data_IF_357000095341
#
_entry.id   IF_357000095341
#
_cell.length_a   1.000
_cell.length_b   1.000
_cell.length_c   1.000
_cell.angle_alpha   90.00
_cell.angle_beta   90.00
_cell.angle_gamma   90.00
#
_symmetry.space_group_name_H-M   'P 1'
#
loop_
_entity.id
_entity.type
_entity.pdbx_description
1 polymer ?
#
# COMPACT_ATOMS: atom_id res chain seq x y z
N UNK A 1 -3.52 16.36 -7.25
CA UNK A 1 -3.23 15.35 -6.01
C UNK A 1 -3.64 15.82 -4.76
N UNK A 2 -3.68 17.07 -4.19
CA UNK A 2 -4.14 17.77 -2.84
C UNK A 2 -5.36 17.10 -2.44
N UNK A 3 -6.35 17.94 -3.94
CA UNK A 3 -7.64 17.79 -3.52
C UNK A 3 -8.20 15.89 -3.44
N UNK A 4 -7.38 15.00 -3.64
CA UNK A 4 -7.85 13.78 -3.60
C UNK A 4 -6.89 13.36 -2.10
N UNK A 5 -6.14 13.68 -1.66
CA UNK A 5 -5.54 13.56 -0.17
C UNK A 5 -6.65 14.25 0.48
N UNK A 6 -7.38 15.37 0.42
CA UNK A 6 -8.36 16.66 1.04
C UNK A 6 -9.35 15.40 1.85
N UNK A 7 -9.85 15.23 0.24
CA UNK A 7 -11.10 14.13 0.20
C UNK A 7 -10.78 13.07 1.11
N UNK A 8 -9.58 12.03 0.59
CA UNK A 8 -9.45 10.57 1.37
C UNK A 8 -9.31 11.11 2.99
N UNK A 9 -9.14 12.26 4.00
CA UNK A 9 -9.10 12.71 4.93
C UNK A 9 -10.96 12.82 5.62
N UNK A 10 -11.16 14.05 4.57
CA UNK A 10 -12.78 14.25 4.92
C UNK A 10 -13.86 12.86 4.79
N UNK A 11 -13.04 11.99 4.14
CA UNK A 11 -13.97 10.29 4.35
C UNK A 11 -13.66 9.85 6.06
N UNK A 12 -12.92 10.16 6.56
CA UNK A 12 -12.14 9.94 7.65
C UNK A 12 -13.33 10.45 8.79
N UNK A 13 -14.02 11.52 8.52
CA UNK A 13 -15.00 12.52 9.38
C UNK A 13 -15.95 12.08 9.49
N UNK A 14 -16.41 11.15 8.22
CA UNK A 14 -17.61 10.87 8.02
C UNK A 14 -17.90 9.24 8.44
N UNK A 15 -16.90 8.47 8.41
CA UNK A 15 -16.91 7.22 8.23
C UNK A 15 -16.24 6.36 9.47
N UNK A 16 -15.16 7.43 9.92
CA UNK A 16 -14.33 6.64 11.14
C UNK A 16 -12.68 6.27 10.74
N UNK A 17 -12.43 6.65 12.13
CA UNK A 17 -10.95 6.18 11.71
C UNK A 17 -11.12 4.72 11.64
N UNK A 18 -9.88 4.17 10.70
CA UNK A 18 -9.59 2.33 9.83
C UNK A 18 -10.97 2.10 9.27
N UNK A 19 -11.52 3.15 8.73
CA UNK A 19 -12.92 2.76 8.08
C UNK A 19 -12.81 2.89 6.46
N UNK A 20 -11.73 3.97 6.32
CA UNK A 20 -11.15 4.44 4.71
C UNK A 20 -10.01 4.03 4.38
N UNK A 21 -9.83 3.46 3.35
CA UNK A 21 -8.57 2.69 2.45
C UNK A 21 -8.25 3.51 1.27
N UNK A 22 -7.28 3.96 1.50
CA UNK A 22 -6.53 3.91 -0.01
C UNK A 22 -5.83 3.42 -0.55
N UNK A 23 -5.64 3.19 -2.11
CA UNK A 23 -4.63 2.22 -2.63
C UNK A 23 -3.65 2.76 -3.33
N UNK A 24 -2.72 2.40 -3.76
CA UNK A 24 -1.50 2.45 -4.34
C UNK A 24 -0.71 1.58 -5.59
N UNK A 25 -0.64 1.98 -6.38
CA UNK A 25 0.27 0.70 -7.44
C UNK A 25 1.70 0.62 -7.29
N UNK A 26 2.16 -0.37 -5.88
CA UNK A 26 3.67 -0.79 -5.34
C UNK A 26 4.27 -1.08 -6.74
N UNK A 27 5.30 -0.24 -6.76
CA UNK A 27 6.57 -0.68 -7.69
C UNK A 27 6.61 0.38 -9.10
N UNK A 28 5.38 1.30 -9.62
CA UNK A 28 5.20 1.86 -10.51
C UNK A 28 6.90 3.00 -10.39
N UNK A 29 7.00 3.69 -9.08
CA UNK A 29 7.46 4.59 -8.62
C UNK A 29 9.07 4.19 -8.93
N UNK A 30 9.03 3.07 -9.52
CA UNK A 30 10.56 2.87 -10.02
C UNK A 30 11.00 2.56 -11.73
N UNK A 31 9.58 3.22 -12.45
CA UNK A 31 9.55 3.11 -13.88
C UNK A 31 10.27 4.58 -14.26
N UNK A 32 10.98 3.76 -15.72
CA UNK A 32 11.88 5.25 -16.42
C UNK A 32 11.11 5.74 -17.23
N UNK A 33 11.26 7.05 -17.23
CA UNK A 33 12.84 7.62 -16.57
C UNK A 33 12.57 8.58 -16.05
N UNK A 34 10.83 8.38 -14.83
CA UNK A 34 11.04 9.29 -13.78
C UNK A 34 10.81 9.08 -12.82
N UNK A 35 10.92 7.46 -12.50
CA UNK A 35 10.90 6.85 -10.82
C UNK A 35 12.28 6.86 -10.69
N UNK A 36 12.33 6.80 -8.92
CA UNK A 36 13.34 6.89 -8.37
C UNK A 36 13.91 5.83 -8.70
N UNK A 37 15.54 6.37 -8.49
CA UNK A 37 16.71 5.56 -8.90
C UNK A 37 17.53 4.14 -8.03
N UNK A 38 17.10 3.91 -7.02
CA UNK A 38 16.95 3.05 -5.98
C UNK A 38 15.61 2.44 -5.28
N UNK A 39 15.52 1.23 -5.02
CA UNK A 39 14.92 0.26 -3.94
C UNK A 39 14.47 1.41 -2.73
N UNK A 40 15.65 1.74 -2.19
CA UNK A 40 15.29 2.56 -0.81
C UNK A 40 14.79 3.82 -0.78
N UNK A 41 14.87 4.55 -1.84
CA UNK A 41 14.18 6.01 -2.05
C UNK A 41 13.24 5.43 -2.33
N UNK A 42 12.32 4.46 -3.07
CA UNK A 42 10.91 4.13 -3.27
C UNK A 42 10.52 3.87 -2.24
N UNK A 43 10.78 2.69 -1.61
CA UNK A 43 10.26 2.41 -0.23
C UNK A 43 10.30 3.65 0.39
N UNK A 44 11.15 4.02 1.00
CA UNK A 44 11.11 5.36 1.60
C UNK A 44 9.62 5.92 1.83
N UNK A 45 9.58 6.48 0.38
CA UNK A 45 8.58 7.43 -0.42
C UNK A 45 7.23 6.98 0.03
N UNK A 46 7.58 5.40 0.27
CA UNK A 46 5.69 4.90 -0.05
C UNK A 46 5.50 5.02 1.81
N UNK A 47 6.65 4.42 2.20
CA UNK A 47 6.55 4.47 3.92
C UNK A 47 6.41 5.92 4.59
N UNK A 48 6.62 7.06 4.39
CA UNK A 48 5.97 8.27 4.47
C UNK A 48 5.28 8.49 4.19
N UNK A 49 4.74 8.08 3.12
CA UNK A 49 2.86 8.24 2.48
C UNK A 49 2.05 7.57 3.54
N UNK A 50 2.80 6.28 3.47
CA UNK A 50 1.84 5.67 4.40
C UNK A 50 1.62 5.72 5.77
N UNK A 51 2.95 5.89 6.64
CA UNK A 51 2.70 7.06 7.91
C UNK A 51 1.89 7.74 8.10
N UNK A 52 2.13 9.18 6.69
CA UNK A 52 0.91 10.34 7.01
C UNK A 52 -0.31 9.98 6.84
N UNK A 53 -0.97 8.90 5.84
CA UNK A 53 -1.97 8.52 6.06
C UNK A 53 -2.89 8.03 6.98
N UNK A 54 -2.13 6.92 7.69
CA UNK A 54 -1.77 6.27 8.78
C UNK A 54 -2.46 7.02 10.51
N UNK A 55 -1.75 7.96 10.03
CA UNK A 55 -1.44 9.04 11.67
C UNK A 55 -3.30 9.32 11.51
N UNK A 56 -3.46 10.18 10.38
CA UNK A 56 -4.91 10.53 9.58
C UNK A 56 -5.99 9.45 9.88
N UNK A 57 -5.89 7.94 10.20
CA UNK A 57 -6.63 6.83 10.29
C UNK A 57 -7.14 6.31 9.23
N UNK A 58 -6.88 6.55 8.07
CA UNK A 58 -6.56 6.06 6.77
C UNK A 58 -5.76 4.84 6.38
N UNK A 59 -6.09 3.31 5.92
CA UNK A 59 -4.94 2.58 5.78
C UNK A 59 -5.08 2.44 4.18
N UNK A 60 -3.42 2.69 4.23
CA UNK A 60 -2.60 2.70 3.28
C UNK A 60 -1.96 1.14 2.56
N UNK A 61 -2.72 0.95 1.65
CA UNK A 61 -2.39 -0.62 1.19
C UNK A 61 -1.66 -0.62 -0.62
N UNK A 62 -0.54 -1.33 -0.85
CA UNK A 62 -0.32 -1.79 -2.19
C UNK A 62 -0.86 -2.49 -3.06
N UNK A 63 -0.80 -2.21 -4.14
CA UNK A 63 -1.16 -3.31 -5.39
C UNK A 63 -0.20 -3.52 -5.82
N UNK A 64 0.30 -4.91 -6.30
CA UNK A 64 1.80 -5.27 -7.72
C UNK A 64 0.92 -4.65 -8.77
N UNK A 65 2.04 -3.66 -9.05
CA UNK A 65 2.05 -3.31 -10.27
C UNK A 65 3.00 -4.76 -11.11
N UNK A 66 1.93 -4.79 -12.19
CA UNK A 66 2.14 -5.69 -13.71
C UNK A 66 2.43 -5.01 -15.01
N UNK A 67 3.63 -4.43 -15.39
CA UNK A 67 3.91 -4.02 -16.92
C UNK A 67 2.95 -4.82 -17.35
N UNK A 68 2.07 -4.09 -18.60
CA UNK A 68 1.48 -4.18 -19.70
C UNK A 68 2.19 -3.94 -20.43
N UNK A 69 2.60 -4.93 -22.01
CA UNK A 69 2.61 -4.04 -22.82
C UNK A 69 1.90 -3.08 -24.03
N UNK A 70 0.43 -2.66 -23.28
CA UNK A 70 -0.17 -2.06 -23.80
C UNK A 70 -0.23 -0.37 -23.44
N UNK A 71 0.53 -0.78 -22.41
CA UNK A 71 0.73 0.89 -21.54
C UNK A 71 2.02 1.09 -21.90
N UNK A 72 1.77 2.58 -21.49
CA UNK A 72 3.14 3.67 -21.54
C UNK A 72 4.59 2.98 -20.71
N UNK A 73 4.04 2.65 -20.07
CA UNK A 73 5.14 1.84 -19.06
C UNK A 73 5.48 0.01 -19.28
N UNK A 74 4.61 -0.64 -20.60
CA UNK A 74 4.82 -1.81 -20.13
C UNK A 74 6.02 -2.51 -20.91
N UNK A 75 7.14 -1.82 -21.25
CA UNK A 75 8.42 -2.67 -21.50
C UNK A 75 9.32 -1.79 -20.24
N UNK A 76 8.90 -2.15 -19.29
CA UNK A 76 9.94 -2.21 -18.29
C UNK A 76 9.97 -3.10 -17.63
N UNK A 77 11.42 -3.42 -16.58
CA UNK A 77 11.38 -4.80 -16.15
C UNK A 77 10.49 -4.89 -14.65
N UNK A 78 10.05 -5.64 -14.53
CA UNK A 78 9.59 -5.95 -13.26
C UNK A 78 10.35 -5.78 -11.94
N UNK A 79 9.58 -5.04 -10.79
CA UNK A 79 10.46 -4.40 -9.83
C UNK A 79 10.77 -6.15 -9.31
N UNK A 80 11.74 -6.22 -8.31
CA UNK A 80 12.60 -7.63 -7.87
C UNK A 80 11.99 -7.90 -6.44
N UNK A 81 11.41 -9.12 -6.50
CA UNK A 81 10.49 -9.50 -5.56
C UNK A 81 10.89 -9.47 -4.01
N UNK A 82 11.73 -8.41 -3.84
CA UNK A 82 12.01 -8.73 -2.39
C UNK A 82 11.67 -7.02 -1.91
N UNK A 83 11.49 -5.77 -3.15
CA UNK A 83 11.13 -5.22 -3.25
C UNK A 83 9.74 -5.16 -2.71
N UNK A 84 9.10 -6.14 -3.02
CA UNK A 84 7.11 -6.18 -2.65
C UNK A 84 7.01 -6.58 -1.26
N UNK A 85 7.99 -7.71 -1.03
CA UNK A 85 8.60 -8.12 0.33
C UNK A 85 8.37 -7.38 1.30
N UNK A 86 9.57 -6.24 0.99
CA UNK A 86 9.81 -5.32 1.90
C UNK A 86 8.97 -3.86 2.34
N UNK A 87 8.25 -3.51 0.89
CA UNK A 87 6.94 -3.09 0.93
C UNK A 87 5.74 -3.49 1.67
N UNK A 88 5.79 -4.53 1.00
CA UNK A 88 4.51 -5.18 1.97
C UNK A 88 4.61 -5.44 3.37
N UNK A 89 5.60 -5.44 4.21
CA UNK A 89 6.19 -5.56 5.65
C UNK A 89 6.03 -4.21 6.01
N UNK A 90 6.46 -3.12 5.61
CA UNK A 90 6.59 -2.10 5.91
C UNK A 90 5.36 -1.14 6.63
N UNK A 91 4.64 -1.68 5.05
CA UNK A 91 3.27 -0.79 5.21
C UNK A 91 2.32 -1.87 6.34
N UNK A 92 2.84 -2.68 6.52
CA UNK A 92 1.74 -3.52 7.24
C UNK A 92 2.00 -3.12 8.93
N UNK A 93 3.75 -3.07 9.34
CA UNK A 93 4.53 -2.29 10.71
C UNK A 93 3.55 -1.23 10.80
N UNK A 94 3.77 -0.31 9.94
CA UNK A 94 3.37 1.28 10.05
C UNK A 94 1.72 1.07 9.97
N UNK A 95 0.49 0.68 10.17
CA UNK A 95 0.18 0.08 9.78
C UNK A 95 -1.10 0.05 10.99
N UNK A 96 -0.14 -1.07 11.73
CA UNK A 96 -0.20 -1.77 12.77
C UNK A 96 0.33 -0.42 14.31
N UNK A 97 1.45 0.02 13.82
CA UNK A 97 1.77 1.35 14.95
C UNK A 97 0.84 2.08 15.22
N UNK A 98 0.11 2.68 14.11
CA UNK A 98 -1.49 2.68 14.57
C UNK A 98 -2.36 2.19 15.05
N UNK A 99 -2.35 1.19 15.15
CA UNK A 99 -3.59 0.55 15.62
C UNK A 99 -4.74 0.36 14.47
N UNK A 100 -4.26 0.31 13.01
CA UNK A 100 -5.06 0.33 12.07
C UNK A 100 -4.97 -1.40 11.04
N UNK A 101 -6.45 -2.00 11.48
CA UNK A 101 -6.64 -3.23 11.18
C UNK A 101 -7.74 -2.95 9.74
N UNK A 102 -6.49 -3.98 8.25
CA UNK A 102 -6.99 -3.71 7.25
C UNK A 102 -8.21 -4.36 7.55
N UNK A 103 -9.65 -4.67 7.44
CA UNK A 103 -10.79 -5.66 8.16
C UNK A 103 -11.33 -5.89 6.52
N UNK A 104 -10.45 -5.93 5.19
CA UNK A 104 -10.98 -6.22 4.03
C UNK A 104 -11.41 -7.63 3.82
N UNK A 105 -11.90 -8.49 4.37
CA UNK A 105 -12.43 -9.65 5.03
C UNK A 105 -13.01 -10.12 3.95
N UNK A 106 -13.93 -9.13 3.13
CA UNK A 106 -14.69 -9.08 2.03
C UNK A 106 -14.39 -8.86 0.82
N UNK A 107 -13.36 -9.27 0.78
CA UNK A 107 -12.30 -8.47 -0.59
C UNK A 107 -11.48 -10.14 -1.09
N UNK A 108 -12.41 -10.12 -2.07
CA UNK A 108 -11.72 -11.69 -2.73
C UNK A 108 -10.33 -11.54 -3.34
N UNK A 109 -9.86 -12.87 -2.53
CA UNK A 109 -8.16 -12.49 -2.81
C UNK A 109 -7.86 -12.46 -3.83
N UNK A 110 -7.29 -11.91 -4.89
CA UNK A 110 -6.79 -12.33 -6.04
C UNK A 110 -4.97 -11.82 -6.25
N UNK A 111 -4.37 -12.04 -4.74
CA UNK A 111 -2.83 -12.16 -4.97
C UNK A 111 -2.13 -10.83 -5.58
N UNK A 112 -2.72 -9.67 -5.23
CA UNK A 112 -2.27 -8.41 -5.56
C UNK A 112 -2.39 -7.59 -4.49
N UNK A 113 -2.53 -7.99 -3.20
CA UNK A 113 -2.82 -7.11 -2.34
C UNK A 113 -1.99 -8.07 -1.15
N UNK A 114 -0.28 -8.05 -1.06
CA UNK A 114 0.11 -9.14 -0.36
C UNK A 114 -0.10 -8.64 1.25
N UNK A 115 -0.03 -7.07 1.42
CA UNK A 115 0.15 -6.30 2.79
C UNK A 115 -1.50 -6.92 3.30
N UNK A 116 -2.01 -6.67 2.72
CA UNK A 116 -3.84 -7.20 3.35
C UNK A 116 -3.45 -9.07 3.74
N UNK A 117 -3.05 -9.86 3.22
CA UNK A 117 -2.87 -11.40 3.70
C UNK A 117 -1.92 -11.33 4.83
N UNK A 118 -1.04 -10.10 4.94
CA UNK A 118 -0.48 -10.40 6.41
C UNK A 118 -0.91 -9.68 7.31
N UNK A 119 -2.17 -9.07 7.65
CA UNK A 119 -2.78 -8.98 8.61
C UNK A 119 -3.53 -10.00 8.89
N UNK A 120 -4.10 -10.72 7.74
CA UNK A 120 -4.75 -12.01 7.89
C UNK A 120 -4.48 -13.22 8.71
N UNK A 121 -2.93 -13.17 8.30
CA UNK A 121 -2.11 -14.52 9.06
C UNK A 121 -2.14 -14.09 10.83
N UNK A 122 -1.45 -12.53 10.92
CA UNK A 122 -1.33 -11.96 12.47
C UNK A 122 -3.36 -12.40 13.62
N UNK A 123 -3.80 -12.39 13.22
CA UNK A 123 -5.27 -12.18 12.93
C UNK A 123 -5.58 -14.05 13.41
N UNK A 124 -5.29 -14.66 12.96
CA UNK A 124 -5.24 -16.10 13.12
C UNK A 124 -4.20 -16.83 13.93
N UNK A 125 -3.00 -15.90 13.60
CA UNK A 125 -2.43 -16.41 14.80
C UNK A 125 -2.49 -15.77 16.27
N UNK A 126 -3.17 -14.86 16.34
CA UNK A 126 -4.02 -14.23 17.52
C UNK A 126 -5.20 -15.01 17.84
N UNK A 127 -5.52 -15.92 17.91
CA UNK A 127 -7.00 -16.88 17.90
C UNK A 127 -6.07 -18.66 18.42
N UNK A 128 -4.98 -18.65 17.82
CA UNK A 128 -4.32 -19.62 18.14
C UNK A 128 -4.00 -19.97 19.16
#
# INVERSE_FOLDING_TARGET
HKEWVRRTLDAVEIFGRGQVCTQVIGGVELAKPYGFSSLEEALESNFQACDFFARHGVSYLSVIWHPHKASRLGFQPVPPLEYYIRLAKGLHEIRRSYGLVSTNDDYKRCGNHPDSDLERLDCHAAIA
#
